data_IF_772619539589
#
_entry.id   IF_772619539589
#
_cell.length_a   1.000
_cell.length_b   1.000
_cell.length_c   1.000
_cell.angle_alpha   90.00
_cell.angle_beta   90.00
_cell.angle_gamma   90.00
#
_symmetry.space_group_name_H-M   'P 1'
#
loop_
_entity.id
_entity.type
_entity.pdbx_description
1 polymer ?
#
# COMPACT_ATOMS: atom_id res chain seq x y z
N UNK A 1 -15.44 0.13 3.32
CA UNK A 1 -14.49 0.26 4.59
C UNK A 1 -13.57 1.06 4.66
N UNK A 2 -13.01 1.33 5.71
CA UNK A 2 -12.06 2.54 5.73
C UNK A 2 -10.47 1.89 5.75
N UNK A 3 -10.15 0.74 4.79
CA UNK A 3 -9.19 0.65 3.85
C UNK A 3 -9.65 1.28 2.11
N UNK A 4 -10.86 1.25 2.20
CA UNK A 4 -11.12 1.99 0.66
C UNK A 4 -10.79 3.65 1.33
N UNK A 5 -11.51 4.19 2.17
CA UNK A 5 -11.17 5.56 2.22
C UNK A 5 -9.67 6.16 2.88
N UNK A 6 -8.96 4.63 3.24
CA UNK A 6 -7.76 5.34 2.92
C UNK A 6 -6.97 5.36 1.56
N UNK A 7 -7.37 4.58 0.79
CA UNK A 7 -6.51 4.21 -0.79
C UNK A 7 -7.64 5.54 -1.22
N UNK A 8 -8.65 6.06 -1.28
CA UNK A 8 -9.60 6.75 -1.90
C UNK A 8 -8.55 8.49 -1.65
N UNK A 9 -7.68 8.53 -0.75
CA UNK A 9 -7.21 9.80 0.05
C UNK A 9 -6.07 9.98 -0.44
N UNK A 10 -5.35 8.90 -0.21
CA UNK A 10 -3.76 8.98 -1.23
C UNK A 10 -3.51 9.00 -2.57
N UNK A 11 -4.33 8.04 -3.30
CA UNK A 11 -4.80 8.32 -5.04
C UNK A 11 -5.27 9.66 -5.17
N UNK A 12 -6.55 10.28 -5.13
CA UNK A 12 -7.22 11.48 -5.24
C UNK A 12 -5.80 12.58 -4.75
N UNK A 13 -4.47 12.25 -3.61
CA UNK A 13 -4.06 13.43 -3.78
C UNK A 13 -3.59 13.74 -4.68
N UNK A 14 -2.87 12.84 -5.47
CA UNK A 14 -2.19 13.06 -6.59
C UNK A 14 -2.86 12.14 -8.01
N UNK A 15 -3.90 11.87 -8.09
CA UNK A 15 -5.11 11.59 -9.24
C UNK A 15 -5.78 12.23 -9.72
N UNK A 16 -6.08 12.24 -10.79
CA UNK A 16 -7.14 13.24 -11.26
C UNK A 16 -8.36 12.63 -12.56
N UNK A 17 -8.82 13.06 -13.09
CA UNK A 17 -9.81 12.44 -14.53
C UNK A 17 -8.85 12.86 -15.36
N UNK A 18 -8.59 11.65 -16.15
CA UNK A 18 -7.43 11.85 -16.99
C UNK A 18 -6.72 10.70 -17.13
N UNK A 19 -5.92 10.82 -15.45
CA UNK A 19 -4.91 10.21 -15.12
C UNK A 19 -4.82 8.59 -15.31
N UNK A 20 -3.73 8.18 -15.37
CA UNK A 20 -3.55 6.53 -15.24
C UNK A 20 -2.80 5.77 -13.89
N UNK A 21 -2.93 5.14 -13.19
CA UNK A 21 -1.93 4.00 -12.34
C UNK A 21 -1.98 3.09 -12.77
N UNK A 22 -1.14 2.06 -12.65
CA UNK A 22 -0.49 0.82 -12.64
C UNK A 22 -0.73 0.00 -11.76
N UNK A 23 -1.42 -1.20 -11.23
CA UNK A 23 -1.51 -2.33 -10.35
C UNK A 23 -1.12 -3.20 -10.15
N UNK A 24 -0.68 -4.10 -9.08
CA UNK A 24 -0.08 -5.65 -9.22
C UNK A 24 -1.73 -6.06 -8.99
N UNK A 25 -1.78 -7.45 -10.10
CA UNK A 25 -3.44 -7.85 -10.25
C UNK A 25 -3.70 -8.76 -8.80
N UNK A 26 -2.61 -8.85 -8.42
CA UNK A 26 -3.09 -10.02 -6.66
C UNK A 26 -3.13 -8.95 -5.59
N UNK A 27 -4.64 -7.77 -5.23
CA UNK A 27 -4.46 -7.83 -4.46
C UNK A 27 -6.19 -7.68 -4.21
N UNK A 28 -5.90 -6.69 -2.44
CA UNK A 28 -6.92 -7.01 -1.58
C UNK A 28 -8.55 -6.90 -2.95
N UNK A 29 -9.62 -7.58 -2.90
CA UNK A 29 -10.80 -7.82 -3.92
C UNK A 29 -11.56 -6.32 -3.35
N UNK A 30 -11.33 -5.34 -2.26
CA UNK A 30 -11.58 -4.26 -2.41
C UNK A 30 -10.90 -3.05 -3.01
N UNK A 31 -9.68 -3.34 -3.05
CA UNK A 31 -9.54 -2.12 -4.09
C UNK A 31 -9.16 -2.75 -4.98
N UNK A 32 -9.29 -3.33 -5.67
CA UNK A 32 -9.43 -4.01 -7.17
C UNK A 32 -10.49 -3.14 -7.20
N UNK A 33 -11.63 -3.44 -6.59
CA UNK A 33 -13.10 -2.71 -7.69
C UNK A 33 -12.71 -1.56 -7.12
N UNK A 34 -12.68 -1.06 -6.36
CA UNK A 34 -11.89 0.41 -5.98
C UNK A 34 -11.37 1.29 -7.30
N UNK A 35 -10.30 0.23 -8.38
CA UNK A 35 -9.63 0.43 -8.99
C UNK A 35 -10.17 0.72 -10.32
N UNK A 36 -10.59 -0.83 -10.35
CA UNK A 36 -11.17 -1.19 -11.73
C UNK A 36 -12.65 -0.59 -12.16
N UNK A 37 -13.27 -0.35 -11.27
CA UNK A 37 -14.68 0.61 -11.24
C UNK A 37 -14.78 1.60 -10.40
N UNK A 38 -14.52 1.82 -9.77
CA UNK A 38 -15.06 3.35 -8.94
C UNK A 38 -13.83 4.42 -9.37
N UNK A 39 -12.67 4.43 -9.48
CA UNK A 39 -11.95 5.13 -10.07
C UNK A 39 -12.00 5.52 -11.25
N UNK A 40 -12.81 4.41 -12.47
CA UNK A 40 -13.46 4.58 -13.59
C UNK A 40 -14.00 5.71 -13.69
N UNK A 41 -15.47 5.60 -13.01
CA UNK A 41 -16.55 6.41 -13.15
C UNK A 41 -15.90 7.91 -12.74
N UNK A 42 -14.82 8.33 -12.62
CA UNK A 42 -14.27 9.52 -12.06
C UNK A 42 -13.24 9.83 -13.07
N UNK A 43 -13.09 9.04 -13.97
CA UNK A 43 -11.97 9.68 -15.55
C UNK A 43 -10.99 9.08 -14.87
N UNK A 44 -10.41 8.07 -13.69
CA UNK A 44 -8.90 7.62 -13.88
C UNK A 44 -9.06 6.03 -13.86
N UNK A 45 -8.18 5.93 -15.12
CA UNK A 45 -8.28 4.52 -15.57
C UNK A 45 -6.80 3.74 -14.51
N UNK A 46 -6.86 2.52 -15.13
CA UNK A 46 -5.71 1.52 -14.61
C UNK A 46 -5.38 0.20 -14.99
N UNK A 47 -4.13 -0.22 -15.54
CA UNK A 47 -3.49 -0.93 -16.01
C UNK A 47 -3.37 -2.34 -14.78
N UNK A 48 -3.95 -3.65 -15.10
CA UNK A 48 -3.33 -4.13 -13.81
C UNK A 48 -2.48 -4.99 -14.51
N UNK A 49 -1.44 -5.36 -14.02
CA UNK A 49 -0.14 -6.47 -14.07
C UNK A 49 0.40 -7.26 -13.22
N UNK A 50 0.85 -8.55 -13.84
CA UNK A 50 1.10 -9.62 -13.05
C UNK A 50 2.48 -9.30 -12.13
N UNK A 51 2.17 -9.55 -10.85
CA UNK A 51 3.67 -8.77 -10.38
C UNK A 51 4.94 -9.59 -10.10
N UNK A 52 4.58 -11.42 -10.72
CA UNK A 52 6.10 -11.68 -11.03
C UNK A 52 6.29 -11.77 -12.75
N UNK A 53 5.33 -11.12 -13.89
CA UNK A 53 5.68 -10.40 -15.29
C UNK A 53 6.95 -10.22 -14.87
N UNK A 54 8.06 -10.19 -16.12
CA UNK A 54 9.37 -9.59 -16.61
C UNK A 54 9.29 -8.29 -16.19
N UNK A 55 10.46 -7.14 -16.07
CA UNK A 55 10.46 -5.65 -16.22
C UNK A 55 9.88 -5.24 -17.11
N UNK A 56 9.98 -5.58 -18.09
CA UNK A 56 9.83 -5.43 -19.75
C UNK A 56 8.33 -5.32 -19.73
N UNK A 57 7.38 -6.40 -19.19
CA UNK A 57 6.17 -6.87 -19.41
C UNK A 57 5.20 -5.90 -18.54
N UNK A 58 6.29 -5.39 -17.48
CA UNK A 58 5.78 -4.20 -16.30
C UNK A 58 5.50 -3.03 -16.77
N UNK A 59 6.67 -2.58 -17.51
CA UNK A 59 7.20 -1.29 -17.79
C UNK A 59 6.12 -1.12 -19.57
N UNK A 60 5.99 -2.40 -19.94
CA UNK A 60 5.15 -1.51 -20.73
C UNK A 60 3.51 -1.74 -20.93
N UNK A 61 3.45 -1.64 -19.47
CA UNK A 61 2.21 -0.83 -18.73
C UNK A 61 2.06 0.41 -18.52
N UNK A 62 2.62 0.97 -18.26
CA UNK A 62 2.87 2.30 -18.22
C UNK A 62 2.54 3.37 -19.83
N UNK A 63 2.19 4.66 -19.29
CA UNK A 63 1.63 5.64 -20.45
C UNK A 63 2.17 7.06 -19.93
N UNK A 64 2.03 7.88 -20.32
CA UNK A 64 2.55 9.24 -20.14
C UNK A 64 1.72 9.91 -18.81
N UNK A 65 1.00 9.86 -19.33
CA UNK A 65 -0.52 10.12 -18.21
C UNK A 65 -0.29 8.82 -16.79
N UNK A 66 0.52 8.40 -16.74
CA UNK A 66 0.43 7.39 -15.55
C UNK A 66 1.03 8.09 -14.36
N UNK A 67 0.77 7.94 -12.99
CA UNK A 67 0.90 8.97 -12.09
C UNK A 67 0.77 8.57 -10.79
N UNK A 68 0.92 6.67 -10.79
CA UNK A 68 1.44 5.83 -9.45
C UNK A 68 1.59 4.45 -9.73
N UNK A 69 2.02 3.72 -9.25
CA UNK A 69 2.55 2.32 -9.19
C UNK A 69 1.73 1.94 -7.76
N UNK A 70 1.42 1.14 -7.62
CA UNK A 70 0.52 0.59 -6.79
C UNK A 70 0.44 -1.19 -6.58
N UNK A 71 0.72 -1.60 -4.96
CA UNK A 71 0.90 -3.10 -4.76
C UNK A 71 0.77 -3.12 -3.12
N UNK A 72 0.67 -4.51 -2.81
CA UNK A 72 0.30 -5.35 -1.90
C UNK A 72 1.45 -6.23 -1.18
N UNK A 73 1.58 -6.28 -0.27
CA UNK A 73 3.21 -6.45 0.46
C UNK A 73 2.90 -8.07 0.23
N UNK A 74 1.49 -8.60 0.88
CA UNK A 74 1.58 -9.82 0.78
C UNK A 74 -0.21 -9.67 0.50
N UNK A 75 -0.49 -10.34 -1.03
CA UNK A 75 -1.79 -10.16 -1.72
C UNK A 75 -2.71 -11.08 -0.75
N UNK A 76 -3.82 -10.49 -0.88
CA UNK A 76 -5.23 -11.37 0.06
C UNK A 76 -6.14 -11.47 -1.15
N UNK A 77 -6.39 -13.22 -1.91
CA UNK A 77 -6.18 -13.98 -0.80
C UNK A 77 -5.17 -14.77 -1.17
N UNK A 78 -4.30 -14.39 -2.48
CA UNK A 78 -3.38 -15.88 -3.43
C UNK A 78 -1.77 -15.43 -2.39
N UNK A 79 -1.75 -14.61 -1.36
CA UNK A 79 -0.64 -14.89 -0.05
C UNK A 79 0.88 -14.29 -1.21
N UNK A 80 0.47 -14.05 -2.14
CA UNK A 80 1.76 -13.67 -2.97
C UNK A 80 2.73 -12.57 -2.46
N UNK A 81 3.88 -12.59 -2.80
CA UNK A 81 4.48 -11.47 -1.84
C UNK A 81 5.45 -10.70 -3.10
N UNK A 82 5.06 -9.48 -2.92
CA UNK A 82 5.45 -8.37 -3.56
C UNK A 82 7.02 -8.06 -3.90
N UNK A 83 7.32 -8.40 -5.02
CA UNK A 83 9.10 -7.68 -4.92
C UNK A 83 9.07 -6.17 -5.09
N UNK A 84 9.42 -5.52 -3.78
CA UNK A 84 8.96 -4.21 -3.56
C UNK A 84 10.55 -3.44 -4.47
N UNK A 85 11.31 -4.14 -4.47
CA UNK A 85 12.73 -3.50 -4.75
C UNK A 85 12.47 -3.29 -6.54
N UNK A 86 12.09 -4.09 -7.16
CA UNK A 86 11.40 -4.67 -8.49
C UNK A 86 10.75 -3.47 -9.15
N UNK A 87 9.70 -3.04 -8.25
CA UNK A 87 8.38 -2.28 -8.31
C UNK A 87 8.84 -0.75 -7.88
N UNK A 88 9.90 -0.80 -6.85
CA UNK A 88 9.91 1.08 -6.89
C UNK A 88 11.47 1.34 -7.83
N UNK A 89 12.02 0.33 -8.59
CA UNK A 89 12.77 0.87 -9.31
C UNK A 89 12.16 1.11 -10.69
N UNK A 90 10.88 -0.19 -11.13
CA UNK A 90 10.11 0.54 -12.50
C UNK A 90 9.47 1.98 -12.23
N UNK A 91 8.60 1.97 -10.45
CA UNK A 91 7.79 3.16 -10.64
C UNK A 91 9.04 4.11 -10.98
N UNK A 92 10.03 4.25 -10.61
CA UNK A 92 10.60 5.56 -9.71
C UNK A 92 11.32 5.67 -11.79
N UNK A 93 12.07 4.55 -12.21
CA UNK A 93 12.22 5.11 -13.91
C UNK A 93 11.29 5.85 -14.90
N UNK A 94 10.45 5.51 -14.41
CA UNK A 94 8.78 5.98 -14.46
C UNK A 94 8.49 7.70 -14.24
N UNK A 95 9.11 8.13 -13.24
CA UNK A 95 9.00 8.98 -12.42
C UNK A 95 7.42 9.27 -11.62
N UNK A 96 7.28 7.93 -11.48
CA UNK A 96 6.37 8.10 -10.56
C UNK A 96 6.09 7.54 -9.14
N UNK A 97 5.16 7.80 -7.83
CA UNK A 97 5.97 6.79 -6.76
C UNK A 97 5.73 5.53 -6.75
N UNK A 98 6.02 4.83 -6.15
CA UNK A 98 5.74 3.36 -5.69
C UNK A 98 4.40 3.39 -4.26
N UNK A 99 3.22 3.01 -4.37
CA UNK A 99 2.44 2.89 -3.50
C UNK A 99 2.27 1.46 -2.70
N UNK A 100 2.48 1.27 -1.65
CA UNK A 100 1.94 -0.21 -1.40
C UNK A 100 1.77 -0.30 0.08
N UNK A 101 0.34 -1.43 -0.27
CA UNK A 101 -0.32 -1.60 1.21
C UNK A 101 0.52 -2.27 2.38
N UNK A 102 0.57 -2.55 3.58
CA UNK A 102 1.22 -3.21 4.11
C UNK A 102 0.30 -3.58 5.31
N UNK A 103 -1.03 -3.76 4.87
CA UNK A 103 -2.49 -3.93 5.67
C UNK A 103 -1.45 -5.13 6.61
N UNK A 104 -0.93 -6.56 5.64
CA UNK A 104 -0.94 -7.47 6.52
C UNK A 104 0.11 -7.68 7.48
N UNK A 105 1.58 -7.12 6.98
CA UNK A 105 2.41 -7.80 7.46
C UNK A 105 2.87 -6.54 8.62
N UNK A 106 2.28 -5.25 9.13
CA UNK A 106 1.97 -4.22 9.68
C UNK A 106 3.75 -3.93 9.88
N UNK A 107 4.31 -2.44 9.93
CA UNK A 107 5.24 -2.09 10.46
C UNK A 107 6.47 -3.01 11.43
N UNK A 108 5.83 -3.98 11.86
CA UNK A 108 6.67 -4.92 12.65
C UNK A 108 7.35 -6.00 11.78
N UNK A 109 6.92 -6.35 10.41
CA UNK A 109 7.31 -7.56 9.44
C UNK A 109 7.73 -7.04 8.28
N UNK A 110 7.30 -5.81 7.96
CA UNK A 110 7.84 -5.17 6.83
C UNK A 110 7.68 -3.62 6.94
N UNK A 111 8.67 -3.15 6.29
CA UNK A 111 9.14 -1.78 6.46
C UNK A 111 9.33 -1.08 4.82
N UNK A 112 8.38 -0.95 4.00
CA UNK A 112 8.36 -1.01 2.63
C UNK A 112 9.24 0.03 2.20
N UNK A 113 9.68 1.15 3.08
CA UNK A 113 10.77 1.94 2.55
C UNK A 113 12.15 1.98 2.54
N UNK A 114 12.31 1.07 3.16
CA UNK A 114 13.55 0.49 3.38
C UNK A 114 14.02 -0.31 1.82
N UNK A 115 13.07 -0.67 1.01
CA UNK A 115 12.69 -1.68 -0.23
C UNK A 115 12.52 0.03 -1.20
N UNK A 116 12.47 1.09 -0.59
CA UNK A 116 12.19 1.92 -2.01
C UNK A 116 10.99 1.91 -2.30
N UNK A 117 9.81 1.87 -1.40
CA UNK A 117 8.19 2.06 -1.38
C UNK A 117 8.25 3.87 -1.51
N UNK A 118 7.66 4.80 -1.27
CA UNK A 118 7.70 6.11 -1.36
C UNK A 118 6.74 6.22 -0.33
N UNK A 119 4.91 5.49 -0.45
CA UNK A 119 4.06 5.92 0.20
C UNK A 119 3.78 4.81 0.90
N UNK A 120 2.98 4.20 2.23
CA UNK A 120 3.06 3.31 2.74
C UNK A 120 1.74 3.67 3.33
N UNK A 121 0.65 2.30 2.74
CA UNK A 121 -0.90 1.91 3.92
C UNK A 121 -1.03 0.93 4.17
N UNK A 122 -1.96 1.55 5.93
CA UNK A 122 -2.56 0.12 6.53
C UNK A 122 -3.92 0.43 6.56
N UNK A 123 -4.45 -0.90 6.63
CA UNK A 123 -5.41 -0.53 7.59
C UNK A 123 -6.15 -1.35 8.56
N UNK A 124 -5.95 -0.22 9.47
CA UNK A 124 -5.78 -0.28 10.92
C UNK A 124 -6.63 -0.76 11.46
N UNK A 125 -8.02 -1.06 10.74
CA UNK A 125 -8.88 -2.03 11.35
C UNK A 125 -8.06 -3.90 11.41
N UNK A 126 -7.25 -3.88 10.82
CA UNK A 126 -6.66 -5.12 10.70
C UNK A 126 -6.04 -5.68 12.04
N UNK A 127 -4.45 -6.17 11.95
CA UNK A 127 -3.47 -6.36 12.94
C UNK A 127 -2.82 -5.44 14.11
N UNK A 128 -3.45 -4.22 13.06
CA UNK A 128 -3.18 -2.67 14.27
C UNK A 128 -3.95 -2.61 15.50
N UNK A 129 -5.07 -2.64 15.17
CA UNK A 129 -6.37 -2.56 16.04
C UNK A 129 -6.32 -3.73 16.59
N UNK A 130 -6.51 -5.08 15.93
CA UNK A 130 -6.02 -6.18 16.59
C UNK A 130 -7.71 -7.10 17.03
N UNK A 131 -8.41 -5.88 17.69
CA UNK A 131 -9.45 -6.94 18.12
C UNK A 131 -11.08 -6.75 17.39
N UNK A 132 -10.90 -6.11 16.20
CA UNK A 132 -12.18 -6.26 15.06
C UNK A 132 -12.97 -5.54 15.89
N UNK A 133 -12.94 -4.32 16.47
CA UNK A 133 -13.47 -3.03 17.61
C UNK A 133 -13.49 -1.81 17.11
N UNK A 134 -12.90 -1.36 15.93
CA UNK A 134 -12.80 -0.33 15.10
C UNK A 134 -12.79 -0.51 13.62
N UNK A 135 -12.86 0.62 12.89
CA UNK A 135 -12.83 0.70 11.55
C UNK A 135 -11.48 2.01 11.36
N UNK A 136 -10.56 1.78 10.72
CA UNK A 136 -9.44 2.67 10.22
C UNK A 136 -8.33 2.54 9.58
N UNK A 137 -8.22 3.69 9.36
CA UNK A 137 -6.43 3.22 8.16
C UNK A 137 -5.26 4.13 8.38
N UNK A 138 -4.48 4.10 7.83
CA UNK A 138 -3.46 5.34 8.05
C UNK A 138 -2.36 5.44 6.82
N UNK A 139 -1.92 6.36 6.50
CA UNK A 139 -0.68 7.13 5.26
C UNK A 139 -0.05 6.95 5.46
N UNK A 140 1.56 6.65 5.37
CA UNK A 140 2.41 7.09 6.14
C UNK A 140 2.90 7.16 4.71
N UNK A 141 3.70 8.78 4.72
CA UNK A 141 4.94 9.17 3.03
C UNK A 141 6.35 9.30 3.67
N UNK A 142 6.84 8.56 3.25
CA UNK A 142 8.93 8.72 3.20
C UNK A 142 9.29 9.99 3.22
N UNK A 143 8.54 11.38 2.45
CA UNK A 143 8.74 12.15 2.27
C UNK A 143 10.49 12.29 1.36
N UNK A 144 10.23 11.36 0.56
CA UNK A 144 11.70 11.16 -0.15
C UNK A 144 11.61 11.35 -1.78
N UNK A 145 10.61 11.13 -2.16
CA UNK A 145 9.85 11.25 -3.79
C UNK A 145 10.31 12.53 -3.72
N UNK A 146 10.62 12.98 -5.30
CA UNK A 146 10.97 14.04 -5.46
C UNK A 146 9.79 14.71 -6.35
N UNK A 147 8.66 15.54 -6.06
CA UNK A 147 7.77 15.63 -6.82
C UNK A 147 7.94 16.39 -8.00
N UNK A 148 9.26 17.02 -7.98
CA UNK A 148 9.78 18.06 -8.73
C UNK A 148 10.50 17.25 -10.49
N UNK A 149 10.59 16.41 -9.96
CA UNK A 149 11.63 15.33 -11.02
C UNK A 149 10.76 15.56 -12.60
N UNK A 150 9.30 15.66 -12.66
CA UNK A 150 8.99 16.04 -14.04
C UNK A 150 7.68 16.59 -13.35
N UNK A 151 6.20 16.89 -14.32
CA UNK A 151 5.10 17.75 -14.55
C UNK A 151 4.39 16.99 -14.24
N UNK A 152 4.25 15.71 -13.96
CA UNK A 152 3.21 14.98 -13.31
C UNK A 152 1.81 15.38 -11.86
N UNK A 153 3.15 16.44 -11.17
CA UNK A 153 2.13 16.43 -10.54
C UNK A 153 1.87 17.77 -9.66
N UNK A 154 0.77 18.67 -10.86
CA UNK A 154 0.73 19.91 -10.39
C UNK A 154 0.11 20.41 -9.13
N UNK A 155 -0.44 19.38 -8.52
CA UNK A 155 -1.79 19.41 -7.44
C UNK A 155 -0.64 19.50 -6.31
N UNK A 156 0.78 19.31 -6.39
CA UNK A 156 1.89 19.71 -5.53
C UNK A 156 2.76 20.70 -5.58
N UNK A 157 3.04 21.17 -6.80
CA UNK A 157 4.19 20.87 -7.22
C UNK A 157 3.77 22.99 -7.96
N UNK A 158 2.57 23.50 -7.91
CA UNK A 158 2.00 24.73 -8.03
C UNK A 158 1.29 25.27 -7.15
N UNK A 159 0.23 26.37 -7.51
CA UNK A 159 -0.13 27.15 -6.25
C UNK A 159 -0.95 26.44 -6.12
N UNK A 160 -2.03 26.50 -4.82
CA UNK A 160 -3.47 25.44 -5.06
C UNK A 160 -3.80 26.62 -4.39
N UNK A 161 -5.42 26.78 -5.41
CA UNK A 161 -5.92 28.38 -5.10
C UNK A 161 -7.12 27.51 -4.06
N UNK A 162 -7.22 26.52 -3.87
CA UNK A 162 -8.33 26.23 -2.25
C UNK A 162 -7.84 26.36 -1.12
N UNK A 163 -6.17 26.46 -1.08
CA UNK A 163 -5.22 26.75 0.07
C UNK A 163 -4.38 28.06 0.11
N UNK A 164 -5.12 28.95 -0.17
CA UNK A 164 -3.80 30.65 -0.15
C UNK A 164 -3.15 30.56 -1.34
N UNK A 165 -3.14 29.66 -2.39
CA UNK A 165 -1.85 29.66 -3.07
C UNK A 165 -0.43 29.00 -2.34
N UNK A 166 -1.03 28.45 -1.52
CA UNK A 166 0.49 27.07 -0.69
C UNK A 166 0.37 26.59 -2.44
N UNK A 167 2.09 26.57 -2.26
CA UNK A 167 3.01 25.16 -2.75
C UNK A 167 3.08 24.04 -2.12
N UNK A 168 2.44 22.57 -2.15
CA UNK A 168 2.50 21.99 -0.89
C UNK A 168 3.97 21.27 -1.40
N UNK A 169 4.62 20.77 -1.85
CA UNK A 169 5.96 20.13 -1.99
C UNK A 169 7.13 21.50 -2.00
N UNK A 170 7.26 22.44 -2.59
CA UNK A 170 7.65 24.02 -1.62
C UNK A 170 7.62 24.04 -0.56
N UNK A 171 6.68 24.56 -0.11
CA UNK A 171 6.27 25.49 1.29
C UNK A 171 5.99 24.47 2.47
N UNK A 172 6.41 22.84 2.80
CA UNK A 172 6.06 22.13 3.57
C UNK A 172 7.17 21.24 3.45
N UNK A 173 7.94 21.24 2.06
CA UNK A 173 9.09 20.24 1.87
C UNK A 173 8.82 18.19 2.08
N UNK A 174 9.34 18.06 2.75
CA UNK A 174 9.42 16.35 3.35
C UNK A 174 8.13 15.92 3.37
N UNK A 175 7.05 17.47 3.98
CA UNK A 175 5.56 16.86 4.83
C UNK A 175 4.70 17.27 3.54
N UNK A 176 5.08 17.75 2.28
CA UNK A 176 4.00 18.43 1.27
C UNK A 176 2.67 17.51 0.95
N UNK A 177 3.35 16.27 1.09
CA UNK A 177 2.24 15.48 0.43
C UNK A 177 1.08 15.37 1.90
N UNK A 178 1.47 14.59 2.93
CA UNK A 178 0.60 14.76 3.94
C UNK A 178 -0.40 15.71 4.20
N UNK A 179 0.52 16.88 4.35
CA UNK A 179 -0.13 18.51 4.66
C UNK A 179 -1.01 18.51 3.60
N UNK A 180 -1.22 18.18 2.09
CA UNK A 180 -2.35 18.16 1.42
C UNK A 180 -3.64 17.40 1.63
N UNK A 181 -3.10 15.89 2.42
CA UNK A 181 -3.73 14.79 2.48
C UNK A 181 -5.01 16.02 3.43
N UNK A 182 -4.49 16.37 4.72
CA UNK A 182 -4.57 16.64 5.66
C UNK A 182 -5.55 18.32 5.73
N UNK A 183 -4.88 19.35 4.79
CA UNK A 183 -5.36 20.35 4.60
C UNK A 183 -7.18 20.55 3.87
N UNK A 184 -6.70 19.72 2.59
CA UNK A 184 -7.63 19.73 1.47
C UNK A 184 -8.44 17.93 1.43
N UNK A 185 -7.86 16.90 1.66
CA UNK A 185 -9.36 16.05 1.12
C UNK A 185 -9.29 16.12 2.52
N UNK A 186 -8.93 15.78 3.80
CA UNK A 186 -9.59 15.47 5.22
C UNK A 186 -10.46 16.30 5.34
N UNK A 187 -10.09 17.72 5.18
CA UNK A 187 -11.19 18.67 5.21
C UNK A 187 -12.69 18.71 4.19
N UNK A 188 -12.78 17.89 2.48
CA UNK A 188 -13.17 18.17 1.75
C UNK A 188 -14.38 17.29 1.64
N UNK A 189 -13.68 15.59 2.26
CA UNK A 189 -14.02 14.13 2.51
C UNK A 189 -14.16 13.64 3.79
N UNK A 190 -13.75 14.05 4.53
CA UNK A 190 -14.18 13.92 5.73
C UNK A 190 -13.13 12.76 6.67
N UNK A 191 -13.89 11.50 6.68
CA UNK A 191 -13.77 10.77 6.75
C UNK A 191 -12.07 10.10 8.42
N UNK A 192 -12.41 11.40 9.63
CA UNK A 192 -11.32 11.02 10.73
C UNK A 192 -11.85 10.37 11.64
N UNK A 193 -11.04 9.27 12.34
CA UNK A 193 -11.32 8.35 13.08
C UNK A 193 -11.94 9.17 14.07
N UNK A 194 -13.27 8.83 14.93
CA UNK A 194 -13.68 9.51 16.20
C UNK A 194 -12.49 9.03 17.04
N UNK A 195 -12.48 10.15 18.34
CA UNK A 195 -11.63 9.83 19.59
C UNK A 195 -11.32 8.83 20.23
N UNK A 196 -12.67 8.51 20.27
CA UNK A 196 -13.00 6.33 21.16
C UNK A 196 -11.60 5.56 19.74
N UNK A 197 -12.13 5.93 18.43
CA UNK A 197 -11.75 4.85 17.82
C UNK A 197 -9.85 4.84 17.62
N UNK A 198 -9.47 6.26 17.58
CA UNK A 198 -8.10 6.26 18.32
C UNK A 198 -7.31 5.98 19.45
N UNK A 199 -8.34 6.06 20.51
CA UNK A 199 -7.61 5.41 21.77
C UNK A 199 -8.14 3.58 21.65
N UNK A 200 -8.82 3.10 20.77
CA UNK A 200 -9.14 1.90 20.91
C UNK A 200 -7.23 1.31 19.88
N UNK A 201 -7.43 2.10 18.82
CA UNK A 201 -6.45 1.98 18.32
C UNK A 201 -5.03 2.07 18.81
N UNK A 202 -4.68 3.02 19.85
CA UNK A 202 -3.84 3.13 20.78
C UNK A 202 -3.46 1.69 21.57
N UNK A 203 -4.62 0.82 22.02
CA UNK A 203 -4.55 0.17 23.26
C UNK A 203 -4.15 -1.31 22.17
N UNK A 204 -4.46 -1.12 20.83
CA UNK A 204 -3.84 -2.49 19.68
C UNK A 204 -2.77 -2.54 19.49
N UNK A 205 -2.18 -0.88 19.42
CA UNK A 205 -0.77 -1.12 19.15
C UNK A 205 0.14 -1.49 20.42
N UNK A 206 -0.17 -1.45 21.93
CA UNK A 206 0.32 -1.62 22.19
C UNK A 206 1.11 -2.96 22.91
N UNK A 207 0.36 -4.13 22.14
CA UNK A 207 0.51 -5.36 22.14
C UNK A 207 1.12 -5.59 20.61
N UNK A 208 1.16 -4.57 19.50
CA UNK A 208 1.38 -5.35 18.21
C UNK A 208 2.28 -6.05 17.94
N UNK A 209 3.79 -5.69 17.88
CA UNK A 209 4.65 -6.67 17.80
C UNK A 209 4.47 -7.98 18.55
N UNK A 210 4.14 -7.92 19.38
CA UNK A 210 3.96 -9.59 20.40
C UNK A 210 3.04 -10.64 19.79
N UNK A 211 2.19 -9.90 19.18
CA UNK A 211 0.99 -10.65 18.65
C UNK A 211 1.32 -10.82 16.95
N UNK A 212 1.73 -9.81 16.30
CA UNK A 212 2.71 -10.61 15.16
C UNK A 212 3.54 -11.16 14.99
N UNK A 213 4.67 -11.29 15.86
CA UNK A 213 5.69 -12.23 15.92
C UNK A 213 4.73 -13.79 16.29
N UNK A 214 4.21 -13.70 17.06
CA UNK A 214 2.95 -14.85 17.66
C UNK A 214 2.58 -15.69 16.45
N UNK A 215 1.98 -14.73 15.91
CA UNK A 215 1.09 -15.12 14.67
C UNK A 215 1.87 -15.69 13.48
N UNK A 216 2.92 -14.80 13.36
CA UNK A 216 3.70 -15.99 12.25
C UNK A 216 4.42 -16.92 12.80
N UNK A 217 4.91 -17.37 14.10
CA UNK A 217 5.93 -18.54 14.31
C UNK A 217 4.71 -19.33 14.46
N UNK A 218 3.29 -19.07 14.45
CA UNK A 218 2.40 -19.87 14.77
C UNK A 218 1.76 -20.26 13.25
N UNK A 219 1.74 -19.85 12.56
CA UNK A 219 1.39 -20.11 10.89
C UNK A 219 2.19 -20.67 10.26
N UNK A 220 3.86 -20.46 10.61
CA UNK A 220 4.65 -21.12 10.03
C UNK A 220 5.02 -22.74 10.42
N UNK A 221 4.50 -22.56 12.07
CA UNK A 221 4.18 -23.97 12.44
C UNK A 221 3.23 -24.81 12.03
N UNK A 222 2.15 -24.37 11.72
CA UNK A 222 0.54 -24.67 11.44
C UNK A 222 1.08 -25.33 9.64
N UNK A 223 1.43 -24.28 9.42
CA UNK A 223 2.08 -24.60 7.42
C UNK A 223 3.09 -25.80 7.63
N UNK A 224 3.89 -25.80 8.04
CA UNK A 224 5.02 -27.45 8.10
C UNK A 224 4.40 -28.67 8.45
N UNK A 225 3.21 -28.53 9.28
CA UNK A 225 2.70 -29.47 9.96
C UNK A 225 1.58 -30.10 8.96
N UNK A 226 0.66 -29.28 8.43
CA UNK A 226 0.11 -29.39 7.18
C UNK A 226 0.52 -30.02 5.97
N UNK A 227 1.75 -29.66 5.56
CA UNK A 227 2.80 -29.76 4.36
C UNK A 227 3.19 -31.36 4.39
N UNK A 228 3.32 -31.92 5.85
CA UNK A 228 3.65 -32.88 5.81
C UNK A 228 2.60 -34.11 6.70
N UNK A 229 1.35 -33.87 6.05
CA UNK A 229 0.39 -34.39 6.32
C UNK A 229 -0.37 -35.07 5.05
N UNK A 230 -0.51 -36.54 5.14
CA UNK A 230 -0.83 -37.13 4.20
C UNK A 230 -2.31 -36.91 3.66
N UNK A 231 -3.29 -36.47 4.56
CA UNK A 231 -4.68 -35.95 4.48
C UNK A 231 -4.43 -34.41 3.20
N UNK A 232 -3.84 -33.64 3.31
CA UNK A 232 -3.27 -32.59 2.76
C UNK A 232 -2.55 -32.36 1.20
N UNK A 233 -3.57 -31.65 0.24
CA UNK A 233 -2.85 -32.15 -1.58
C UNK A 233 -1.73 -31.30 -1.40
N UNK A 234 -2.14 -29.94 -0.66
CA UNK A 234 -0.96 -29.04 -0.86
C UNK A 234 -1.20 -27.97 -0.07
N UNK A 235 -0.25 -27.01 -0.12
CA UNK A 235 -0.18 -25.84 1.20
C UNK A 235 0.28 -24.90 0.09
N UNK A 236 -0.61 -23.49 0.53
CA UNK A 236 -0.10 -22.05 0.12
C UNK A 236 0.47 -21.44 0.90
N UNK A 237 1.81 -21.20 1.82
CA UNK A 237 2.40 -20.52 2.23
C UNK A 237 3.58 -19.84 2.02
N UNK A 238 3.80 -18.41 1.89
CA UNK A 238 5.08 -18.29 1.75
C UNK A 238 6.55 -18.58 2.24
N UNK A 239 6.25 -18.88 3.40
CA UNK A 239 7.26 -19.00 4.79
C UNK A 239 7.95 -20.43 4.13
N UNK A 240 6.93 -21.21 3.27
CA UNK A 240 7.31 -22.87 3.47
C UNK A 240 8.89 -22.94 1.79
N UNK A 241 9.83 -23.80 2.51
CA UNK A 241 10.67 -23.76 1.52
C UNK A 241 10.01 -24.17 -0.16
N UNK A 242 8.86 -25.64 -0.25
CA UNK A 242 8.05 -25.65 -1.07
C UNK A 242 7.16 -24.45 -2.25
N UNK A 243 7.13 -22.69 -1.65
CA UNK A 243 6.79 -21.89 -2.01
C UNK A 243 7.48 -21.07 -2.68
N UNK A 244 6.78 -20.84 -4.25
CA UNK A 244 7.52 -19.66 -5.58
C UNK A 244 7.82 -18.64 -4.75
N UNK A 245 7.14 -18.35 -3.60
CA UNK A 245 7.75 -16.79 -2.74
C UNK A 245 8.46 -17.04 -1.54
N UNK A 246 8.99 -18.13 -1.32
CA UNK A 246 9.96 -17.82 -0.41
C UNK A 246 11.18 -17.15 -0.15
N UNK A 247 11.90 -17.07 -1.01
CA UNK A 247 12.98 -15.76 -1.41
C UNK A 247 12.44 -14.48 -0.70
N UNK A 248 11.60 -14.15 -1.64
CA UNK A 248 10.78 -13.29 -1.17
C UNK A 248 10.25 -12.79 -0.12
N UNK A 249 10.04 -13.65 0.58
CA UNK A 249 9.13 -13.60 1.93
C UNK A 249 10.32 -13.71 3.50
N UNK A 250 11.38 -15.00 2.52
CA UNK A 250 12.59 -13.94 3.34
C UNK A 250 13.63 -13.02 3.19
N UNK A 251 13.37 -12.27 2.20
CA UNK A 251 13.99 -10.89 1.79
C UNK A 251 12.92 -9.72 3.03
N UNK A 252 11.75 -9.60 2.66
CA UNK A 252 10.69 -8.94 2.77
C UNK A 252 9.74 -9.01 4.17
N UNK A 253 10.24 -10.34 4.91
CA UNK A 253 9.42 -10.80 6.21
C UNK A 253 10.18 -11.27 7.19
N UNK A 254 10.98 -10.91 8.03
CA UNK A 254 11.80 -11.52 8.62
C UNK A 254 11.50 -12.30 10.14
N UNK A 255 9.90 -11.88 10.35
CA UNK A 255 9.19 -12.64 10.88
C UNK A 255 8.25 -14.23 10.70
N UNK A 256 8.64 -14.00 9.53
CA UNK A 256 7.86 -15.62 8.88
C UNK A 256 6.43 -14.87 8.10
N UNK A 257 5.38 -15.68 7.80
CA UNK A 257 4.33 -15.30 6.88
C UNK A 257 2.88 -15.73 7.32
#
# INVERSE_FOLDING_TARGET
SAASDVYKRQLINILGAGDHIVSSATIYGGTFNLLNVTMRKIGVDVTFVDPRASEEEINAAFRDNTKAMFGETIANPSLDVLDIEKFAKIAHSHGVPLIVDNTFPTPINCRPFEFGADIVTHSTTKYMEGHASTIGGCVVDSGNFDWYQNDKFPGLTTPDESYHGVTYAKDFGKNGYIVKIVAQLLRDYGSTPSPFNSFLLNIGLESLAVRVERHCENAQKVAEYLEKNDKIAWVNSPGLKSSKDYELAQKYLPHGT
#
